data_IF_938507514960
#
_entry.id   IF_938507514960
#
_cell.length_a   1.000
_cell.length_b   1.000
_cell.length_c   1.000
_cell.angle_alpha   90.00
_cell.angle_beta   90.00
_cell.angle_gamma   90.00
#
_symmetry.space_group_name_H-M   'P 1'
#
loop_
_entity.id
_entity.type
_entity.pdbx_description
1 polymer ?
#
# COMPACT_ATOMS: atom_id res chain seq x y z
N UNK A 1 -13.21 18.16 -14.29
CA UNK A 1 -12.90 17.90 -12.56
C UNK A 1 -11.70 17.46 -12.20
N UNK A 2 -10.76 17.97 -11.86
CA UNK A 2 -9.88 16.76 -11.38
C UNK A 2 -10.08 16.03 -9.84
N UNK A 3 -9.85 14.79 -10.16
CA UNK A 3 -10.08 13.90 -9.00
C UNK A 3 -8.97 14.10 -7.85
N UNK A 4 -8.97 14.38 -6.85
CA UNK A 4 -7.78 14.40 -5.78
C UNK A 4 -7.56 12.75 -5.66
N UNK A 5 -6.15 12.62 -6.15
CA UNK A 5 -5.30 11.39 -5.61
C UNK A 5 -4.18 11.06 -5.12
N UNK A 6 -4.00 10.75 -4.26
CA UNK A 6 -2.53 10.82 -3.89
C UNK A 6 -1.92 9.04 -3.62
N UNK A 7 -0.75 9.38 -3.85
CA UNK A 7 -0.17 7.97 -4.39
C UNK A 7 1.12 8.25 -3.10
N UNK A 8 0.50 6.76 -2.52
CA UNK A 8 1.39 6.01 -1.32
C UNK A 8 2.17 5.25 -1.82
N UNK A 9 3.69 4.89 -1.65
CA UNK A 9 4.54 4.61 -1.67
C UNK A 9 5.23 3.49 -0.89
N UNK A 10 4.95 1.94 -0.97
CA UNK A 10 5.44 1.35 0.12
C UNK A 10 6.21 0.51 -0.85
N UNK A 11 7.33 -0.21 -0.02
CA UNK A 11 8.89 -0.80 -0.45
C UNK A 11 8.61 -2.26 -0.34
N UNK A 12 8.65 -3.23 -0.73
CA UNK A 12 9.35 -4.82 -0.33
C UNK A 12 10.47 -5.04 0.13
N UNK A 13 10.27 -5.38 1.84
CA UNK A 13 11.45 -5.32 2.69
C UNK A 13 11.88 -6.38 1.93
N UNK A 14 10.85 -7.75 2.55
CA UNK A 14 11.47 -9.34 2.26
C UNK A 14 10.35 -9.86 1.71
N UNK A 15 10.70 -9.67 0.35
CA UNK A 15 10.09 -10.73 -0.93
C UNK A 15 9.39 -11.94 -0.40
N UNK A 16 8.15 -12.21 -0.62
CA UNK A 16 8.07 -14.05 -0.38
C UNK A 16 6.23 -13.49 0.04
N UNK A 17 5.56 -14.80 0.12
CA UNK A 17 4.38 -14.80 -0.12
C UNK A 17 3.28 -13.78 1.02
N UNK A 18 4.19 -13.81 2.17
CA UNK A 18 3.68 -12.54 2.94
C UNK A 18 3.14 -11.09 2.42
N UNK A 19 4.36 -10.91 1.90
CA UNK A 19 4.65 -9.59 0.89
C UNK A 19 3.24 -9.81 -0.23
N UNK A 20 3.34 -10.54 -0.61
CA UNK A 20 2.31 -10.85 -1.82
C UNK A 20 0.95 -10.51 -1.54
N UNK A 21 0.59 -11.18 0.08
CA UNK A 21 -0.83 -11.39 0.34
C UNK A 21 -1.14 -9.92 0.94
N UNK A 22 -0.62 -9.46 1.66
CA UNK A 22 -0.20 -7.68 1.31
C UNK A 22 -0.82 -6.78 0.58
N UNK A 23 -0.25 -7.08 -0.61
CA UNK A 23 -0.34 -6.23 -1.50
C UNK A 23 -2.07 -6.59 -2.03
N UNK A 24 -2.39 -7.84 -2.33
CA UNK A 24 -3.45 -8.46 -2.90
C UNK A 24 -4.71 -8.28 -1.64
N UNK A 25 -4.43 -7.91 -0.59
CA UNK A 25 -5.42 -7.32 0.47
C UNK A 25 -5.36 -5.75 0.24
N UNK A 26 -4.30 -5.23 -0.04
CA UNK A 26 -4.51 -3.79 -0.53
C UNK A 26 -5.54 -3.47 -1.72
N UNK A 27 -5.15 -4.11 -2.41
CA UNK A 27 -5.94 -4.17 -3.94
C UNK A 27 -8.02 -4.17 -3.78
N UNK A 28 -7.73 -5.35 -3.43
CA UNK A 28 -9.16 -5.81 -2.65
C UNK A 28 -9.69 -4.68 -1.70
N UNK A 29 -9.12 -4.61 -0.85
CA UNK A 29 -10.07 -3.50 -0.22
C UNK A 29 -10.00 -2.33 -0.65
N UNK A 30 -9.06 -1.17 -1.45
CA UNK A 30 -9.41 -0.10 -1.62
C UNK A 30 -9.60 0.00 -2.68
N UNK A 31 -9.56 -1.02 -3.86
CA UNK A 31 -9.71 -1.20 -5.38
C UNK A 31 -8.63 -0.70 -6.01
N UNK A 32 -7.10 -0.92 -5.42
CA UNK A 32 -6.57 -0.23 -6.14
C UNK A 32 -5.60 -1.10 -6.67
N UNK A 33 -4.08 -0.67 -7.67
CA UNK A 33 -3.24 -2.12 -8.63
C UNK A 33 -2.27 -1.50 -7.10
N UNK A 34 -1.76 -2.51 -6.78
CA UNK A 34 -0.39 -2.37 -5.42
C UNK A 34 0.79 -3.63 -5.99
N UNK A 35 1.33 -3.73 -7.68
CA UNK A 35 2.14 -4.57 -8.13
C UNK A 35 3.94 -3.55 -7.51
N UNK A 36 4.37 -4.28 -7.49
CA UNK A 36 5.89 -3.83 -7.26
C UNK A 36 6.49 -3.74 -8.59
N UNK A 37 7.43 -2.54 -8.81
CA UNK A 37 7.85 -1.89 -9.45
C UNK A 37 9.34 -2.02 -9.44
N UNK A 38 10.09 -1.14 -10.19
CA UNK A 38 11.60 -1.64 -10.28
C UNK A 38 12.05 -0.90 -8.31
N UNK A 39 13.31 -1.80 -7.99
CA UNK A 39 13.51 -2.28 -7.39
C UNK A 39 12.72 -2.33 -5.64
N UNK A 40 11.28 -2.87 -5.77
CA UNK A 40 10.32 -3.48 -4.98
C UNK A 40 9.96 -2.95 -4.12
N UNK A 41 9.67 -1.20 -5.13
CA UNK A 41 8.95 0.04 -5.19
C UNK A 41 7.35 -0.85 -5.58
N UNK A 42 6.10 -0.21 -4.38
CA UNK A 42 5.16 -0.09 -5.02
C UNK A 42 3.79 0.96 -4.90
N UNK A 43 4.31 2.00 -5.81
CA UNK A 43 3.08 3.11 -6.14
C UNK A 43 1.71 2.46 -5.93
N UNK A 44 1.09 3.16 -4.91
CA UNK A 44 -0.57 3.11 -5.04
C UNK A 44 -1.18 4.23 -5.08
N UNK A 45 -2.24 4.39 -6.11
CA UNK A 45 -2.97 5.36 -6.39
C UNK A 45 -4.04 5.22 -4.79
N UNK A 46 -4.28 6.31 -4.15
CA UNK A 46 -5.24 5.99 -3.25
C UNK A 46 -6.72 6.96 -3.55
N UNK A 47 -7.92 7.43 -4.30
CA UNK A 47 -8.81 7.84 -3.85
C UNK A 47 -8.60 8.81 -2.99
N UNK A 48 -7.91 9.45 -2.54
CA UNK A 48 -8.20 10.04 -0.95
C UNK A 48 -8.04 11.71 -1.29
N UNK A 49 -8.40 12.20 -0.38
CA UNK A 49 -8.35 13.78 -0.42
C UNK A 49 -7.55 14.60 0.16
N UNK A 50 -6.31 14.02 0.39
CA UNK A 50 -5.36 14.09 1.18
C UNK A 50 -4.22 13.06 1.57
N UNK A 51 -3.11 13.36 1.14
CA UNK A 51 -2.16 12.18 1.56
C UNK A 51 -2.18 11.51 2.93
N UNK A 52 -2.40 12.23 4.04
CA UNK A 52 -2.61 11.59 5.06
C UNK A 52 -3.49 10.46 5.52
N UNK A 53 -4.70 11.13 4.16
CA UNK A 53 -5.94 10.37 4.69
C UNK A 53 -5.56 8.83 3.62
N UNK A 54 -4.77 8.86 2.60
CA UNK A 54 -4.41 8.06 2.10
C UNK A 54 -3.75 6.86 2.69
N UNK A 55 -2.89 7.64 3.72
CA UNK A 55 -1.69 6.58 3.82
C UNK A 55 -2.13 5.90 5.01
N UNK A 56 -3.64 6.57 6.04
CA UNK A 56 -4.39 5.87 6.98
C UNK A 56 -4.66 4.93 6.46
N UNK A 57 -5.42 5.15 5.40
CA UNK A 57 -6.57 3.68 4.89
C UNK A 57 -5.34 2.74 4.32
N UNK A 58 -4.17 2.57 3.87
CA UNK A 58 -3.46 2.17 3.70
C UNK A 58 -2.78 1.25 4.80
N UNK A 59 -2.41 2.07 6.08
CA UNK A 59 -2.35 1.14 6.68
C UNK A 59 -3.11 0.57 7.63
N UNK A 60 -4.12 1.13 7.44
CA UNK A 60 -5.75 0.38 8.51
C UNK A 60 -5.73 -1.20 7.68
N UNK A 61 -5.56 -1.11 6.32
CA UNK A 61 -5.81 -2.36 5.68
C UNK A 61 -4.46 -3.29 5.67
N UNK A 62 -2.90 -2.55 6.11
CA UNK A 62 -1.91 -3.32 6.44
C UNK A 62 -2.22 -4.14 7.92
N UNK A 63 -2.74 -3.57 8.59
CA UNK A 63 -2.84 -3.63 9.66
C UNK A 63 -3.70 -5.17 10.45
N UNK A 64 -4.62 -4.56 9.64
CA UNK A 64 -6.32 -5.62 9.64
C UNK A 64 -5.34 -6.81 9.49
N UNK A 65 -4.70 -6.85 7.93
CA UNK A 65 -4.39 -8.23 8.02
C UNK A 65 -3.16 -8.85 8.49
N UNK A 66 -2.18 -8.09 8.88
CA UNK A 66 -1.25 -8.56 9.54
C UNK A 66 -0.94 -7.71 10.35
N UNK A 67 -0.24 -7.64 12.00
CA UNK A 67 -0.34 -6.46 13.14
C UNK A 67 1.21 -6.38 12.22
N UNK A 68 2.22 -7.40 11.75
CA UNK A 68 3.82 -7.67 11.64
C UNK A 68 3.97 -7.06 10.06
N UNK A 69 2.90 -6.38 9.69
CA UNK A 69 3.41 -6.13 8.13
C UNK A 69 4.33 -5.15 8.02
N UNK A 70 4.75 -4.70 8.87
CA UNK A 70 5.82 -3.88 8.92
C UNK A 70 7.34 -4.39 8.42
N UNK A 71 7.40 -5.78 8.90
CA UNK A 71 8.48 -6.72 9.12
C UNK A 71 8.59 -7.21 6.85
N UNK A 72 7.60 -6.65 6.47
CA UNK A 72 7.50 -7.33 4.86
C UNK A 72 7.48 -6.39 3.80
N UNK A 73 6.61 -5.17 4.68
CA UNK A 73 6.76 -3.90 3.34
C UNK A 73 6.99 -2.31 4.41
N UNK A 74 7.77 -1.72 3.57
CA UNK A 74 8.00 0.18 4.56
C UNK A 74 7.18 0.51 3.99
N UNK A 75 6.97 1.55 4.30
CA UNK A 75 6.01 3.21 4.51
C UNK A 75 7.27 3.82 3.81
N UNK A 76 7.39 4.15 2.30
CA UNK A 76 8.22 5.27 1.87
C UNK A 76 7.07 6.74 1.92
N UNK A 77 8.19 7.88 2.28
CA UNK A 77 7.29 9.42 2.43
C UNK A 77 7.65 9.86 1.49
#
# INVERSE_FOLDING_TARGET
MDRMTSIVVLRVRNPGPEASRLLRRLESELGVLAQPQTAGFVPISVGEDGYDDAVAAVTRVLEESDAEWQEHLELRS
#
